data_IF_057782966395
#
_entry.id   IF_057782966395
#
_cell.length_a   1.000
_cell.length_b   1.000
_cell.length_c   1.000
_cell.angle_alpha   90.00
_cell.angle_beta   90.00
_cell.angle_gamma   90.00
#
_symmetry.space_group_name_H-M   'P 1'
#
loop_
_entity.id
_entity.type
_entity.pdbx_description
1 polymer ?
#
# COMPACT_ATOMS: atom_id res chain seq x y z
N UNK A 1 -33.66 -24.18 79.47
CA UNK A 1 -34.01 -24.78 78.19
C UNK A 1 -34.84 -23.93 77.17
N UNK A 2 -34.99 -23.32 76.24
CA UNK A 2 -35.95 -22.69 75.15
C UNK A 2 -35.40 -23.30 74.06
N UNK A 3 -36.67 -24.02 73.94
CA UNK A 3 -36.78 -25.11 72.00
C UNK A 3 -37.68 -24.06 71.51
N UNK A 4 -36.71 -23.49 70.48
CA UNK A 4 -37.37 -22.62 69.30
C UNK A 4 -37.83 -23.59 68.50
N UNK A 5 -39.50 -23.33 68.27
CA UNK A 5 -40.32 -23.82 67.62
C UNK A 5 -40.10 -24.01 66.10
N UNK A 6 -40.38 -25.24 65.49
CA UNK A 6 -39.93 -26.18 64.28
C UNK A 6 -40.26 -24.86 63.11
N UNK A 7 -40.92 -24.15 63.50
CA UNK A 7 -41.89 -23.16 61.59
C UNK A 7 -40.79 -22.49 61.63
N UNK A 8 -39.65 -21.87 62.60
CA UNK A 8 -38.74 -20.94 62.10
C UNK A 8 -37.68 -21.22 61.44
N UNK A 9 -37.05 -22.59 61.61
CA UNK A 9 -36.35 -22.98 61.67
C UNK A 9 -36.83 -23.87 59.61
N UNK A 10 -37.96 -24.10 59.18
CA UNK A 10 -38.08 -24.75 57.97
C UNK A 10 -38.15 -23.11 57.14
N UNK A 11 -38.44 -21.88 57.68
CA UNK A 11 -38.63 -20.96 56.71
C UNK A 11 -37.28 -20.29 56.27
N UNK A 12 -36.15 -20.06 57.61
CA UNK A 12 -34.75 -20.39 57.18
C UNK A 12 -34.22 -20.89 55.96
N UNK A 13 -33.93 -22.22 56.40
CA UNK A 13 -33.73 -23.17 55.28
C UNK A 13 -34.42 -23.15 53.92
N UNK A 14 -35.99 -22.82 53.57
CA UNK A 14 -36.65 -21.73 52.83
C UNK A 14 -35.53 -20.74 51.59
N UNK A 15 -35.55 -19.95 52.44
CA UNK A 15 -34.78 -18.53 52.22
C UNK A 15 -33.36 -18.68 52.18
N UNK A 16 -32.70 -19.57 52.65
CA UNK A 16 -31.39 -19.73 52.38
C UNK A 16 -31.00 -20.92 51.10
N UNK A 17 -32.34 -21.60 50.70
CA UNK A 17 -32.10 -22.25 49.43
C UNK A 17 -32.14 -21.26 48.35
N UNK A 18 -33.20 -20.53 48.26
CA UNK A 18 -33.82 -19.16 47.39
C UNK A 18 -32.63 -18.82 47.13
N UNK A 19 -31.65 -18.09 48.04
CA UNK A 19 -30.55 -17.48 48.20
C UNK A 19 -29.16 -18.53 47.10
N UNK A 20 -29.26 -19.25 47.60
CA UNK A 20 -28.03 -20.65 46.83
C UNK A 20 -28.39 -20.58 45.65
N UNK A 21 -29.74 -20.62 45.45
CA UNK A 21 -30.11 -21.08 43.95
C UNK A 21 -29.99 -19.84 43.07
N UNK A 22 -30.12 -18.89 43.47
CA UNK A 22 -30.09 -17.21 42.89
C UNK A 22 -28.78 -17.17 42.71
N UNK A 23 -27.57 -17.08 43.76
CA UNK A 23 -26.12 -17.45 43.19
C UNK A 23 -25.57 -18.20 42.08
N UNK A 24 -26.30 -19.13 42.09
CA UNK A 24 -25.99 -20.48 41.28
C UNK A 24 -26.17 -19.36 40.00
N UNK A 25 -27.69 -19.18 39.86
CA UNK A 25 -28.28 -18.35 38.48
C UNK A 25 -27.29 -17.49 37.91
N UNK A 26 -26.66 -16.75 38.88
CA UNK A 26 -25.81 -15.32 38.47
C UNK A 26 -24.57 -16.41 37.88
N UNK A 27 -23.89 -17.20 38.62
CA UNK A 27 -22.88 -17.67 38.04
C UNK A 27 -22.35 -18.25 36.66
N UNK A 28 -23.13 -18.17 35.59
CA UNK A 28 -23.11 -18.28 34.03
C UNK A 28 -23.01 -16.89 33.15
N UNK A 29 -21.78 -16.52 33.31
CA UNK A 29 -20.93 -15.99 32.11
C UNK A 29 -19.56 -16.08 32.41
N UNK A 30 -18.84 -16.86 32.08
CA UNK A 30 -17.23 -17.54 31.95
C UNK A 30 -17.40 -17.48 30.65
N UNK A 31 -16.75 -16.72 30.00
CA UNK A 31 -15.62 -16.16 28.70
C UNK A 31 -15.02 -16.61 28.57
N UNK A 32 -14.59 -17.94 27.90
CA UNK A 32 -13.50 -18.23 27.53
C UNK A 32 -12.54 -17.54 26.81
N UNK A 33 -11.32 -16.91 27.16
CA UNK A 33 -10.57 -16.53 25.88
C UNK A 33 -9.61 -17.90 25.35
N UNK A 34 -10.19 -17.91 24.22
CA UNK A 34 -10.06 -19.00 23.47
C UNK A 34 -8.15 -18.35 22.74
N UNK A 35 -7.26 -18.88 23.91
CA UNK A 35 -5.85 -18.11 23.09
C UNK A 35 -5.86 -19.61 21.74
N UNK A 36 -6.61 -18.94 20.72
CA UNK A 36 -5.91 -19.56 19.53
C UNK A 36 -4.10 -18.50 19.16
N UNK A 37 -3.94 -19.50 18.24
CA UNK A 37 -2.45 -18.20 18.13
C UNK A 37 -2.70 -17.33 17.18
N UNK A 38 -3.08 -16.07 18.26
CA UNK A 38 -3.12 -14.35 17.94
C UNK A 38 -3.04 -14.27 16.80
N UNK A 39 -3.60 -13.80 15.78
CA UNK A 39 -3.23 -12.84 14.25
C UNK A 39 -2.83 -11.88 15.42
N UNK A 40 -2.09 -11.21 15.39
CA UNK A 40 -1.57 -9.84 16.18
C UNK A 40 -2.43 -8.54 15.77
N UNK A 41 -2.98 -7.97 16.74
CA UNK A 41 -4.10 -7.16 16.96
C UNK A 41 -3.08 -5.80 16.42
N UNK A 42 -2.33 -5.90 16.16
CA UNK A 42 -1.15 -4.35 15.53
C UNK A 42 -1.16 -4.71 13.73
N UNK A 43 -2.28 -4.19 12.93
CA UNK A 43 -2.21 -4.15 11.87
C UNK A 43 -0.63 -3.75 11.02
N UNK A 44 0.20 -3.45 11.40
CA UNK A 44 1.98 -3.64 11.18
C UNK A 44 2.09 -4.42 11.43
N UNK A 45 1.97 -5.69 12.31
CA UNK A 45 2.48 -6.96 12.45
C UNK A 45 1.67 -7.76 11.48
N UNK A 46 0.58 -7.81 11.18
CA UNK A 46 -0.63 -8.65 10.29
C UNK A 46 -0.43 -8.20 9.33
N UNK A 47 -0.07 -6.83 8.60
CA UNK A 47 0.04 -6.62 7.16
C UNK A 47 0.94 -5.57 7.12
N UNK A 48 2.36 -6.53 7.03
CA UNK A 48 3.45 -5.28 6.64
C UNK A 48 3.35 -4.82 5.44
N UNK A 49 4.50 -3.71 5.13
CA UNK A 49 5.13 -3.51 3.44
C UNK A 49 6.08 -4.41 3.36
N UNK A 50 5.74 -5.37 2.34
CA UNK A 50 7.27 -5.97 2.73
C UNK A 50 7.29 -5.20 0.89
N UNK A 51 9.14 -5.50 0.93
CA UNK A 51 9.65 -4.67 -0.28
C UNK A 51 9.82 -5.69 -1.07
N UNK A 52 9.72 -5.84 -2.40
CA UNK A 52 9.46 -7.11 -3.81
C UNK A 52 10.53 -6.62 -4.98
N UNK A 53 11.17 -7.37 -5.99
CA UNK A 53 11.05 -7.44 -6.95
C UNK A 53 10.03 -7.69 -7.78
N UNK A 54 9.18 -6.22 -8.67
CA UNK A 54 8.24 -6.76 -9.23
C UNK A 54 8.87 -6.63 -11.44
N UNK A 55 7.95 -7.26 -11.56
CA UNK A 55 7.78 -7.03 -13.20
C UNK A 55 6.77 -5.84 -13.99
N UNK A 56 7.49 -4.74 -14.65
CA UNK A 56 6.88 -3.99 -15.33
C UNK A 56 7.06 -4.26 -16.79
N UNK A 57 5.79 -4.43 -17.35
CA UNK A 57 5.82 -4.78 -18.71
C UNK A 57 4.90 -4.10 -19.58
N UNK A 58 4.86 -3.71 -20.93
CA UNK A 58 4.42 -3.14 -21.80
C UNK A 58 4.34 -4.13 -22.92
N UNK A 59 3.22 -4.36 -23.79
CA UNK A 59 3.17 -4.86 -25.16
C UNK A 59 2.88 -3.90 -26.42
N UNK A 60 3.59 -4.04 -27.35
CA UNK A 60 3.48 -3.52 -28.63
C UNK A 60 2.79 -4.48 -29.58
N UNK A 61 1.92 -4.37 -30.23
CA UNK A 61 1.10 -4.86 -31.51
C UNK A 61 1.69 -4.38 -32.44
N UNK A 62 1.96 -5.14 -34.02
CA UNK A 62 2.51 -4.90 -34.97
C UNK A 62 2.09 -5.75 -35.75
N UNK A 63 0.98 -4.76 -36.58
CA UNK A 63 0.33 -5.30 -37.96
C UNK A 63 0.95 -6.12 -38.88
N UNK A 64 0.22 -6.68 -39.91
CA UNK A 64 1.06 -7.36 -40.88
C UNK A 64 1.16 -6.46 -41.87
N UNK A 65 0.62 -4.84 -42.49
CA UNK A 65 1.04 -4.79 -43.75
C UNK A 65 1.75 -2.83 -43.27
N UNK A 66 2.24 -2.81 -41.82
CA UNK A 66 2.66 -1.40 -41.35
C UNK A 66 4.08 -2.00 -40.43
N UNK A 67 5.01 -1.67 -40.73
CA UNK A 67 5.79 -1.63 -39.98
C UNK A 67 5.66 -0.31 -38.69
N UNK A 68 6.30 0.04 -37.71
CA UNK A 68 6.75 1.06 -37.20
C UNK A 68 5.53 1.49 -35.80
N UNK A 69 5.38 1.93 -34.54
CA UNK A 69 4.60 2.42 -33.43
C UNK A 69 3.73 3.76 -33.84
N UNK A 70 2.57 3.28 -33.66
CA UNK A 70 1.54 4.21 -33.22
C UNK A 70 1.77 5.46 -32.76
N UNK A 71 1.20 6.57 -32.87
CA UNK A 71 1.23 7.46 -31.53
C UNK A 71 1.29 7.36 -30.20
N UNK A 72 0.41 6.49 -30.28
CA UNK A 72 -0.55 6.42 -28.36
C UNK A 72 1.42 5.05 -28.23
N UNK A 73 1.48 4.03 -28.86
CA UNK A 73 2.55 3.23 -28.69
C UNK A 73 3.79 3.84 -28.03
N UNK A 74 4.27 5.04 -29.13
CA UNK A 74 5.45 5.87 -28.66
C UNK A 74 5.24 6.40 -27.67
N UNK A 75 4.40 6.80 -26.77
CA UNK A 75 4.29 7.26 -25.65
C UNK A 75 4.84 6.32 -25.13
N UNK A 76 3.83 5.01 -24.85
CA UNK A 76 4.29 3.82 -24.15
C UNK A 76 5.70 3.83 -23.92
N UNK A 77 5.91 3.61 -25.05
CA UNK A 77 7.55 3.51 -25.09
C UNK A 77 8.34 4.15 -24.68
N UNK A 78 8.18 5.77 -24.55
CA UNK A 78 9.03 6.78 -23.61
C UNK A 78 8.46 6.69 -22.65
N UNK A 79 7.37 6.30 -22.37
CA UNK A 79 7.14 6.14 -20.82
C UNK A 79 7.30 4.89 -19.86
N UNK A 80 7.90 4.10 -20.75
CA UNK A 80 8.32 3.05 -19.91
C UNK A 80 10.20 3.65 -20.04
N UNK A 81 10.57 3.85 -21.01
CA UNK A 81 12.64 4.97 -21.01
C UNK A 81 12.20 5.40 -19.63
N UNK A 82 11.33 6.76 -19.28
CA UNK A 82 11.41 7.59 -18.43
C UNK A 82 11.35 7.02 -17.41
N UNK A 83 10.23 5.85 -16.91
CA UNK A 83 10.42 5.22 -15.84
C UNK A 83 11.46 4.17 -15.62
N UNK A 84 12.23 3.40 -16.50
CA UNK A 84 13.04 2.82 -15.91
C UNK A 84 14.14 3.72 -15.84
N UNK A 85 14.55 4.72 -16.45
CA UNK A 85 15.78 5.58 -15.82
C UNK A 85 15.47 5.94 -14.13
N UNK A 86 13.92 6.12 -13.52
CA UNK A 86 13.91 6.58 -12.30
C UNK A 86 13.68 5.21 -11.01
N UNK A 87 13.27 4.25 -11.88
CA UNK A 87 13.11 2.78 -10.83
C UNK A 87 13.43 1.18 -11.65
N UNK A 88 14.05 1.40 -12.36
CA UNK A 88 14.53 0.37 -13.17
C UNK A 88 15.91 0.08 -12.06
N UNK A 89 15.50 -1.33 -11.91
CA UNK A 89 16.79 -2.08 -11.02
C UNK A 89 17.63 -2.86 -12.30
N UNK A 90 16.49 -3.26 -13.33
CA UNK A 90 17.20 -4.76 -14.13
C UNK A 90 17.09 -3.84 -15.49
N UNK A 91 18.14 -4.82 -16.45
CA UNK A 91 17.98 -3.97 -17.81
C UNK A 91 16.26 -4.47 -18.27
N UNK A 92 16.07 -3.69 -19.61
CA UNK A 92 14.91 -3.83 -20.18
C UNK A 92 15.00 -4.71 -21.21
N UNK A 93 14.38 -5.77 -21.17
CA UNK A 93 14.26 -6.95 -21.81
C UNK A 93 13.20 -6.84 -23.00
N UNK A 94 13.24 -7.30 -23.93
CA UNK A 94 12.15 -6.55 -24.90
C UNK A 94 12.31 -8.49 -25.81
N UNK A 95 10.98 -8.68 -25.46
CA UNK A 95 10.89 -10.27 -25.97
C UNK A 95 10.21 -9.84 -27.26
N UNK A 96 11.12 -10.41 -29.27
CA UNK A 96 10.75 -10.25 -30.13
C UNK A 96 10.23 -11.86 -31.03
N UNK A 97 8.98 -11.45 -31.76
CA UNK A 97 7.73 -12.18 -32.18
C UNK A 97 9.08 -12.82 -33.30
N UNK A 98 9.27 -14.19 -33.36
CA UNK A 98 10.01 -14.62 -34.84
C UNK A 98 8.96 -15.78 -35.76
N UNK A 99 9.55 -15.77 -36.61
CA UNK A 99 9.18 -17.08 -37.40
C UNK A 99 7.58 -16.28 -38.36
N UNK A 100 7.37 -15.22 -37.81
CA UNK A 100 5.72 -15.27 -38.13
C UNK A 100 5.32 -14.22 -39.11
N UNK A 101 4.41 -14.55 -39.88
CA UNK A 101 4.02 -13.21 -41.53
C UNK A 101 4.19 -12.50 -41.56
N UNK A 102 4.34 -11.46 -40.16
CA UNK A 102 4.70 -9.61 -39.73
C UNK A 102 6.05 -9.72 -39.64
N UNK A 103 7.28 -10.66 -40.01
CA UNK A 103 8.23 -10.57 -39.04
C UNK A 103 9.43 -9.39 -39.49
N UNK A 104 8.88 -8.87 -41.26
CA UNK A 104 9.55 -7.75 -41.56
C UNK A 104 9.04 -6.19 -41.01
N UNK A 105 7.37 -6.26 -40.70
CA UNK A 105 7.00 -4.90 -40.06
C UNK A 105 7.52 -5.42 -38.37
N UNK A 106 7.80 -6.51 -37.56
CA UNK A 106 8.33 -6.30 -36.83
C UNK A 106 9.74 -5.95 -36.53
N UNK A 107 10.46 -6.24 -37.21
CA UNK A 107 12.38 -5.91 -37.63
C UNK A 107 12.07 -3.81 -37.66
N UNK A 108 11.56 -3.62 -38.00
CA UNK A 108 11.23 -2.48 -38.62
C UNK A 108 10.46 -1.22 -37.42
N UNK A 109 9.72 -1.80 -36.26
CA UNK A 109 8.98 -1.23 -35.19
C UNK A 109 10.37 -1.72 -34.54
N UNK A 110 11.10 -2.74 -34.29
CA UNK A 110 11.96 -3.05 -33.26
C UNK A 110 13.32 -1.79 -33.45
N UNK A 111 13.72 -1.73 -34.51
CA UNK A 111 14.44 -0.26 -34.87
C UNK A 111 13.87 0.64 -34.51
N UNK A 112 12.93 0.92 -34.93
CA UNK A 112 12.04 2.50 -34.15
C UNK A 112 12.60 2.08 -32.57
N UNK A 113 11.63 1.27 -32.44
CA UNK A 113 12.14 1.08 -30.14
C UNK A 113 13.47 1.18 -29.92
N UNK A 114 14.48 0.82 -30.69
CA UNK A 114 16.14 0.96 -30.38
C UNK A 114 16.27 2.39 -30.21
N UNK A 115 15.78 2.99 -31.17
CA UNK A 115 16.03 3.92 -31.17
C UNK A 115 15.87 5.28 -30.42
N UNK A 116 14.51 5.30 -29.91
CA UNK A 116 13.44 5.91 -29.16
C UNK A 116 13.81 5.86 -27.44
N UNK A 117 14.14 4.10 -27.25
CA UNK A 117 14.95 4.01 -25.79
C UNK A 117 16.27 4.72 -26.00
N UNK A 118 17.36 4.97 -27.24
CA UNK A 118 18.54 5.28 -26.88
C UNK A 118 17.96 7.34 -26.47
N UNK A 119 16.93 7.60 -27.64
CA UNK A 119 16.62 8.86 -27.58
C UNK A 119 16.80 9.39 -26.22
N UNK A 120 15.71 8.47 -25.26
CA UNK A 120 15.60 9.28 -24.38
C UNK A 120 16.55 8.71 -23.25
N UNK A 121 17.64 8.11 -23.63
CA UNK A 121 18.69 8.04 -22.78
C UNK A 121 19.18 6.74 -21.99
N UNK A 122 18.91 5.28 -22.61
CA UNK A 122 18.85 4.35 -22.04
C UNK A 122 20.21 3.90 -22.93
N UNK A 123 21.51 3.38 -22.12
CA UNK A 123 22.27 3.07 -22.26
C UNK A 123 22.26 1.61 -23.30
N UNK A 124 23.06 1.42 -24.32
CA UNK A 124 23.00 -0.11 -24.78
C UNK A 124 23.18 -1.19 -24.07
N UNK A 125 23.62 -1.02 -23.13
CA UNK A 125 23.95 -2.34 -21.92
C UNK A 125 22.56 -2.33 -21.05
N UNK A 126 21.56 -1.56 -21.02
CA UNK A 126 20.25 -1.39 -20.39
C UNK A 126 19.36 -2.41 -21.06
N UNK A 127 19.73 -2.68 -22.27
CA UNK A 127 18.89 -3.45 -22.95
C UNK A 127 19.53 -4.60 -23.68
N UNK A 128 18.17 -5.70 -23.40
CA UNK A 128 18.15 -7.20 -23.74
C UNK A 128 17.10 -7.49 -25.21
N UNK A 129 17.85 -7.72 -25.98
CA UNK A 129 16.62 -8.29 -27.01
C UNK A 129 16.92 -9.72 -27.31
N UNK A 130 15.36 -10.28 -26.91
CA UNK A 130 15.66 -11.91 -27.31
C UNK A 130 14.14 -12.44 -28.23
N UNK A 131 14.69 -12.97 -29.44
CA UNK A 131 13.63 -13.33 -30.13
C UNK A 131 12.93 -14.69 -29.35
N UNK A 132 11.77 -15.00 -29.33
CA UNK A 132 10.33 -15.68 -29.42
C UNK A 132 10.30 -16.65 -30.45
N UNK A 133 9.46 -17.89 -29.79
CA UNK A 133 8.24 -18.48 -31.21
C UNK A 133 7.00 -18.39 -30.56
N UNK A 134 5.98 -17.86 -31.30
CA UNK A 134 4.39 -17.86 -30.68
C UNK A 134 3.90 -19.23 -30.34
N UNK A 135 3.35 -19.52 -29.42
CA UNK A 135 2.86 -21.10 -29.37
C UNK A 135 1.81 -20.99 -30.80
N UNK A 136 1.02 -20.45 -30.67
CA UNK A 136 0.05 -20.30 -31.70
C UNK A 136 -0.17 -18.66 -32.78
N UNK A 137 0.16 -19.52 -34.19
CA UNK A 137 0.10 -18.58 -35.45
C UNK A 137 -1.29 -17.41 -35.44
N UNK A 138 -2.15 -18.15 -35.34
CA UNK A 138 -3.26 -17.43 -35.39
C UNK A 138 -3.43 -16.22 -34.67
N UNK A 139 -2.71 -15.99 -33.16
CA UNK A 139 -2.52 -15.00 -32.59
C UNK A 139 -1.72 -14.03 -33.11
N UNK A 140 -1.94 -12.60 -33.40
CA UNK A 140 -1.12 -11.58 -33.57
C UNK A 140 -0.22 -11.16 -32.58
N UNK A 141 1.33 -12.06 -32.67
CA UNK A 141 2.16 -11.84 -31.57
C UNK A 141 3.13 -10.45 -31.10
N UNK A 142 3.00 -9.90 -30.06
CA UNK A 142 3.56 -8.61 -29.98
C UNK A 142 4.72 -8.89 -29.58
N UNK A 143 5.10 -7.61 -29.90
CA UNK A 143 6.70 -7.02 -28.72
C UNK A 143 6.30 -7.15 -27.49
N UNK A 144 7.32 -7.42 -26.53
CA UNK A 144 6.88 -7.12 -25.44
C UNK A 144 7.91 -6.32 -24.66
N UNK A 145 8.14 -5.30 -24.23
CA UNK A 145 9.50 -4.78 -23.16
C UNK A 145 8.96 -5.00 -21.69
N UNK A 146 9.67 -5.04 -21.12
CA UNK A 146 9.56 -5.84 -19.60
C UNK A 146 10.95 -5.65 -18.71
N UNK A 147 11.01 -4.88 -17.68
CA UNK A 147 11.78 -4.73 -16.99
C UNK A 147 11.91 -5.04 -15.12
N UNK A 148 12.73 -5.51 -14.44
CA UNK A 148 12.48 -5.29 -13.39
C UNK A 148 12.46 -3.96 -12.35
N UNK A 149 11.99 -3.97 -10.86
CA UNK A 149 11.66 -2.26 -10.49
C UNK A 149 11.37 -3.05 -8.84
N UNK A 150 11.89 -2.62 -8.01
CA UNK A 150 11.52 -2.70 -6.52
C UNK A 150 10.35 -2.17 -6.36
N UNK A 151 9.73 -3.02 -5.85
CA UNK A 151 8.08 -2.55 -5.18
C UNK A 151 7.67 -2.48 -3.84
N UNK A 152 7.09 -1.67 -3.39
CA UNK A 152 6.29 -1.59 -2.10
C UNK A 152 5.31 -2.39 -2.22
N UNK A 153 4.45 -3.61 -0.75
CA UNK A 153 3.42 -4.13 -1.46
C UNK A 153 2.87 -4.55 0.23
N UNK A 154 1.68 -4.82 0.12
CA UNK A 154 1.04 -5.44 1.36
C UNK A 154 -0.20 -5.94 0.90
N UNK A 155 -0.56 -7.39 1.63
CA UNK A 155 -1.20 -8.01 1.57
C UNK A 155 -1.53 -8.17 0.57
N UNK A 156 -2.82 -9.47 0.54
CA UNK A 156 -4.21 -9.47 -0.08
C UNK A 156 -5.32 -8.97 0.51
N UNK A 157 -5.24 -7.57 0.13
CA UNK A 157 -6.27 -6.77 1.09
C UNK A 157 -8.05 -7.65 0.77
N UNK A 158 -9.15 -7.75 1.38
CA UNK A 158 -10.21 -7.90 1.13
C UNK A 158 -10.85 -8.70 2.43
N UNK A 159 -10.38 -8.99 3.38
CA UNK A 159 -11.00 -9.95 4.30
C UNK A 159 -11.47 -9.22 5.46
N UNK A 160 -13.00 -9.57 5.62
CA UNK A 160 -13.43 -9.12 6.67
C UNK A 160 -13.92 -9.78 7.47
N UNK A 161 -13.61 -10.81 8.99
CA UNK A 161 -13.88 -11.27 9.53
C UNK A 161 -15.50 -11.23 10.60
N UNK A 162 -15.20 -9.58 10.98
CA UNK A 162 -16.22 -8.97 11.85
C UNK A 162 -16.86 -8.06 10.87
N UNK A 163 -18.47 -7.57 11.29
CA UNK A 163 -19.06 -6.58 10.56
C UNK A 163 -18.48 -5.15 11.39
N UNK A 164 -18.38 -4.40 10.14
CA UNK A 164 -17.55 -2.94 10.40
C UNK A 164 -18.46 -2.01 11.11
N UNK A 165 -20.14 -2.23 10.95
CA UNK A 165 -20.96 -1.54 11.99
C UNK A 165 -21.48 -2.02 13.23
N UNK A 166 -22.17 -0.89 13.96
CA UNK A 166 -22.27 -1.20 15.13
C UNK A 166 -22.98 -2.36 15.62
N UNK A 167 -22.34 -3.82 16.07
CA UNK A 167 -22.65 -4.71 16.62
C UNK A 167 -22.74 -5.17 17.78
N UNK A 168 -23.46 -5.67 18.56
CA UNK A 168 -23.15 -6.27 19.89
C UNK A 168 -22.24 -7.93 19.86
N UNK A 169 -22.30 -8.24 18.30
CA UNK A 169 -21.80 -9.52 18.53
C UNK A 169 -20.63 -9.76 18.00
N UNK A 170 -19.86 -8.07 17.49
CA UNK A 170 -18.79 -7.99 17.44
C UNK A 170 -17.79 -7.24 18.62
N UNK A 171 -17.13 -8.45 19.13
CA UNK A 171 -16.48 -8.36 20.55
C UNK A 171 -15.03 -6.97 20.45
N UNK A 172 -14.90 -6.83 19.20
CA UNK A 172 -13.96 -5.89 19.08
C UNK A 172 -14.30 -4.78 19.02
N UNK A 173 -15.94 -4.42 18.86
CA UNK A 173 -16.33 -2.74 18.72
C UNK A 173 -16.70 -2.17 19.77
N UNK A 174 -16.75 -2.41 20.94
CA UNK A 174 -16.23 -1.52 22.31
C UNK A 174 -14.64 -1.47 22.81
N UNK A 175 -14.03 -2.02 21.38
CA UNK A 175 -12.15 -2.36 22.06
C UNK A 175 -11.50 -1.34 21.64
N UNK A 176 -12.25 0.07 20.79
CA UNK A 176 -11.18 0.74 20.39
C UNK A 176 -9.67 0.20 19.51
N UNK A 177 -10.24 -0.78 19.00
CA UNK A 177 -8.87 -2.21 17.58
C UNK A 177 -9.61 -1.35 16.60
N UNK A 178 -8.03 -1.24 15.67
CA UNK A 178 -8.16 -1.34 14.21
C UNK A 178 -9.04 -2.16 13.81
N UNK A 179 -10.06 -2.29 12.75
CA UNK A 179 -10.65 -2.87 11.99
C UNK A 179 -9.98 -4.01 11.14
N UNK A 180 -10.07 -5.28 11.08
CA UNK A 180 -9.11 -6.03 10.09
C UNK A 180 -8.33 -5.69 8.96
N UNK A 181 -8.84 -5.61 8.21
CA UNK A 181 -8.75 -4.75 6.60
C UNK A 181 -8.59 -3.07 6.69
N UNK A 182 -9.01 -2.45 7.76
CA UNK A 182 -8.46 -1.25 7.95
C UNK A 182 -7.04 -1.16 7.98
N UNK A 183 -5.98 -1.76 8.55
CA UNK A 183 -4.89 -2.10 8.64
C UNK A 183 -4.19 -1.86 7.22
N UNK A 184 -4.79 -3.09 6.28
CA UNK A 184 -4.52 -3.72 5.06
C UNK A 184 -4.68 -2.38 3.69
N UNK A 185 -5.93 -2.03 3.80
CA UNK A 185 -6.46 -0.99 3.20
C UNK A 185 -5.04 0.74 3.39
N UNK A 186 -4.51 0.55 4.75
CA UNK A 186 -3.68 1.92 5.12
C UNK A 186 -2.51 1.55 4.35
N UNK A 187 -1.88 0.28 4.66
CA UNK A 187 -0.39 -0.20 3.84
C UNK A 187 -0.29 -0.29 3.06
N UNK A 188 -1.48 -1.09 2.27
CA UNK A 188 -1.45 -0.91 0.55
C UNK A 188 -1.36 0.54 -0.07
N UNK A 189 -2.28 1.38 0.67
CA UNK A 189 -2.44 3.27 -0.10
C UNK A 189 -0.73 3.45 0.51
N UNK A 190 -0.13 3.31 1.62
CA UNK A 190 1.05 4.00 1.86
C UNK A 190 1.86 2.98 0.99
N UNK A 191 2.04 2.12 0.75
CA UNK A 191 2.87 1.63 -0.12
C UNK A 191 3.25 1.89 -1.75
N UNK A 192 1.44 2.34 -2.19
CA UNK A 192 1.25 2.91 -3.52
C UNK A 192 1.90 3.94 -3.78
N UNK A 193 1.92 5.04 -2.77
CA UNK A 193 2.42 5.74 -2.43
C UNK A 193 3.60 6.29 -2.09
N UNK A 194 4.53 5.36 -1.65
CA UNK A 194 5.78 5.36 -1.48
C UNK A 194 6.59 5.43 -2.93
N UNK A 195 7.28 6.76 -3.20
CA UNK A 195 8.12 7.27 -4.80
C UNK A 195 9.71 6.07 -4.68
N UNK A 196 9.80 6.17 -3.60
CA UNK A 196 11.41 4.57 -3.38
C UNK A 196 11.02 3.53 -2.18
N UNK A 197 10.27 2.22 -2.73
CA UNK A 197 10.04 1.63 -1.75
C UNK A 197 11.95 1.26 -0.76
N UNK A 198 12.56 1.42 -1.58
CA UNK A 198 13.93 0.90 -0.71
C UNK A 198 13.91 1.92 0.60
N UNK A 199 13.64 2.98 0.97
CA UNK A 199 13.03 4.14 2.18
C UNK A 199 12.80 3.60 3.31
N UNK A 200 11.56 2.43 3.24
CA UNK A 200 11.26 1.56 3.98
C UNK A 200 12.04 0.99 4.75
N UNK A 201 12.99 0.46 4.23
CA UNK A 201 14.13 -0.76 4.92
C UNK A 201 15.41 0.01 5.12
N UNK A 202 15.68 1.01 4.61
CA UNK A 202 17.23 1.33 4.57
C UNK A 202 17.06 3.46 4.82
N UNK A 203 17.49 3.96 5.65
CA UNK A 203 17.10 5.30 5.68
C UNK A 203 18.06 6.40 4.78
N UNK A 204 17.61 6.78 3.77
CA UNK A 204 18.65 8.19 3.12
C UNK A 204 18.99 8.43 3.80
N UNK A 205 20.30 8.76 3.23
CA UNK A 205 21.15 9.96 3.74
C UNK A 205 20.97 11.05 3.71
N UNK A 206 20.89 11.60 4.97
CA UNK A 206 20.64 13.42 5.45
C UNK A 206 21.38 14.26 4.46
N UNK A 207 20.65 14.97 3.78
CA UNK A 207 20.86 15.98 3.04
C UNK A 207 21.73 16.98 4.21
N UNK A 208 23.06 17.80 3.89
CA UNK A 208 24.06 18.41 5.06
C UNK A 208 22.52 20.02 5.20
N UNK A 209 22.25 20.25 6.40
CA UNK A 209 22.10 21.19 6.93
C UNK A 209 21.72 22.51 6.34
N UNK A 210 20.94 23.29 5.72
CA UNK A 210 20.76 24.57 5.35
C UNK A 210 21.08 25.85 6.07
N UNK A 211 22.38 25.66 6.63
CA UNK A 211 23.40 26.79 7.03
C UNK A 211 22.91 28.19 7.25
N UNK A 212 22.62 28.42 6.06
CA UNK A 212 22.20 30.28 5.64
C UNK A 212 21.10 30.41 6.48
N UNK A 213 20.45 29.37 6.41
CA UNK A 213 18.35 29.82 7.12
C UNK A 213 18.17 29.23 8.12
N UNK A 214 19.14 28.67 8.75
CA UNK A 214 19.34 28.35 10.07
C UNK A 214 20.13 29.63 10.91
N UNK A 215 21.13 30.12 10.22
CA UNK A 215 21.82 31.17 10.86
C UNK A 215 21.13 32.51 11.26
N UNK A 216 20.46 32.34 9.89
CA UNK A 216 19.28 33.80 9.97
C UNK A 216 17.82 33.70 11.07
N UNK A 217 17.62 32.36 11.20
CA UNK A 217 16.28 32.27 11.98
C UNK A 217 17.17 32.12 13.61
N UNK A 218 18.25 32.11 14.08
CA UNK A 218 19.38 32.43 14.90
C UNK A 218 19.19 33.13 15.52
N UNK A 219 19.62 34.28 14.45
CA UNK A 219 20.01 35.62 15.08
C UNK A 219 18.84 36.46 14.96
N UNK A 220 17.36 35.82 14.17
CA UNK A 220 16.04 37.32 14.85
C UNK A 220 15.17 36.41 15.84
N UNK A 221 16.25 34.81 16.44
CA UNK A 221 15.71 34.56 17.70
C UNK A 221 16.64 35.30 18.92
N UNK A 222 18.16 35.63 18.31
CA UNK A 222 18.98 36.31 19.71
C UNK A 222 18.19 38.06 19.58
N UNK A 223 17.79 38.74 18.32
CA UNK A 223 17.03 39.65 18.52
C UNK A 223 16.08 39.80 19.10
N UNK A 224 14.96 38.44 19.13
CA UNK A 224 13.70 39.10 19.71
C UNK A 224 12.61 39.62 18.75
N UNK A 225 13.32 39.04 17.50
CA UNK A 225 12.37 39.52 16.31
C UNK A 225 11.54 38.12 15.88
N UNK A 226 10.74 38.33 14.87
CA UNK A 226 9.63 37.03 14.65
C UNK A 226 10.12 36.23 13.88
N UNK A 227 10.43 34.80 13.72
CA UNK A 227 11.06 33.81 12.93
C UNK A 227 10.30 33.50 12.13
N UNK A 228 8.71 33.74 11.80
CA UNK A 228 7.63 33.83 11.16
C UNK A 228 8.12 34.76 9.47
N UNK A 229 7.63 33.63 8.76
CA UNK A 229 7.83 34.39 7.03
C UNK A 229 7.09 35.63 7.01
N UNK A 230 7.47 36.57 6.87
CA UNK A 230 6.03 37.46 6.57
C UNK A 230 5.24 37.59 5.34
N UNK A 231 4.21 37.09 5.50
CA UNK A 231 3.25 36.62 4.67
C UNK A 231 2.41 38.35 4.15
N UNK A 232 2.80 39.46 3.01
CA UNK A 232 1.99 40.99 3.28
C UNK A 232 0.39 40.68 3.42
N UNK A 233 -0.25 39.66 3.06
CA UNK A 233 -1.87 38.82 2.43
C UNK A 233 -1.91 37.91 3.93
N UNK A 234 -1.46 38.55 4.96
CA UNK A 234 -1.73 37.19 6.39
C UNK A 234 -3.05 37.53 6.80
N UNK A 235 -3.49 39.14 6.69
CA UNK A 235 -4.81 39.43 7.06
C UNK A 235 -5.75 39.97 6.16
N UNK A 236 -5.52 39.15 4.93
CA UNK A 236 -6.61 39.44 3.86
C UNK A 236 -7.24 38.22 4.31
N UNK A 237 -6.72 36.80 4.27
CA UNK A 237 -7.52 35.69 4.00
C UNK A 237 -8.04 35.29 5.75
N UNK A 238 -8.34 36.51 6.55
CA UNK A 238 -9.38 36.22 7.58
C UNK A 238 -10.63 36.28 6.84
N UNK A 239 -11.40 35.18 7.07
CA UNK A 239 -13.00 35.34 6.68
C UNK A 239 -13.03 36.25 7.62
N UNK A 240 -14.13 37.22 6.81
CA UNK A 240 -14.84 38.30 8.20
C UNK A 240 -15.85 37.70 8.51
N UNK A 241 -16.02 38.04 9.51
CA UNK A 241 -17.15 37.79 10.79
C UNK A 241 -18.38 38.77 10.31
N UNK A 242 -19.21 37.37 9.52
CA UNK A 242 -20.16 37.80 8.76
C UNK A 242 -21.47 37.39 10.15
N UNK A 243 -21.99 37.97 10.78
CA UNK A 243 -22.76 38.09 11.61
C UNK A 243 -22.28 39.17 13.32
N UNK A 244 -22.87 40.36 12.66
CA UNK A 244 -23.66 41.59 13.43
C UNK A 244 -24.90 41.90 12.96
#
# INVERSE_FOLDING_TARGET
MITRPPQLRKRAIRLSGALVGMALALGGCQHDEAVTASIPDDYKQRHPIAIEEQNRSIVVFVGHARGGLTAAQRADVMGVASAWLHEGTGAIRIDVPSGTPNARPVADTMREIQAMLAAAGVPPRGVNVRPYQPEDRRFLPPIRLTYSKIAAVAGPCGLWPDDIGPSMKNKGWFENKDYYNYGCAYQRNLAAMVDNPSDLEQPRAETPPYIARRTTAFEKYRKGTTTATTHPEADKAKLSDTGK
#
